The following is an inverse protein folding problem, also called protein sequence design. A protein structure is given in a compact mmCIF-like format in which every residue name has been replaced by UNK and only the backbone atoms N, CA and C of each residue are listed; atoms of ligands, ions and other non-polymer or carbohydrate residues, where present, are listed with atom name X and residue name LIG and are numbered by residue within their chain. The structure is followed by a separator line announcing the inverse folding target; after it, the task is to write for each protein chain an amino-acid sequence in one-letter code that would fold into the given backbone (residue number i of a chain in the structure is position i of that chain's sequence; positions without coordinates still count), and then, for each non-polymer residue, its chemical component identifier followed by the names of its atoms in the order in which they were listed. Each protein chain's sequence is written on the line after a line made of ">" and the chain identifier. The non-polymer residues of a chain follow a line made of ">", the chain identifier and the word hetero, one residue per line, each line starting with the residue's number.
data_IF_644293842136
#
_entry.id   IF_644293842136
#
_cell.length_a   1.000
_cell.length_b   1.000
_cell.length_c   1.000
_cell.angle_alpha   90.00
_cell.angle_beta   90.00
_cell.angle_gamma   90.00
#
_symmetry.space_group_name_H-M   'P 1'
#
loop_
_entity.id
_entity.type
_entity.pdbx_description
1 polymer ?
#
# COMPACT_ATOMS: atom_id res chain seq x y z
N UNK A 1 -41.01 -42.40 -45.66
CA UNK A 1 -41.81 -40.55 -44.83
C UNK A 1 -42.74 -41.48 -44.62
N UNK A 2 -43.20 -41.04 -43.54
CA UNK A 2 -44.90 -41.25 -42.98
C UNK A 2 -44.39 -42.64 -41.97
N UNK A 3 -45.20 -42.71 -40.69
CA UNK A 3 -46.20 -41.35 -39.95
C UNK A 3 -45.80 -40.85 -38.55
N UNK A 4 -46.26 -39.95 -38.03
CA UNK A 4 -46.88 -39.61 -36.90
C UNK A 4 -48.31 -39.24 -36.75
N UNK A 5 -48.72 -39.04 -34.97
CA UNK A 5 -49.45 -39.02 -34.86
C UNK A 5 -50.78 -40.22 -34.61
N UNK A 6 -51.53 -39.92 -33.59
CA UNK A 6 -52.06 -39.11 -32.69
C UNK A 6 -52.02 -39.52 -31.22
N UNK A 7 -52.16 -38.54 -29.97
CA UNK A 7 -53.77 -38.61 -29.48
C UNK A 7 -53.27 -38.04 -28.01
N UNK A 8 -54.36 -37.10 -27.25
CA UNK A 8 -54.41 -36.30 -26.09
C UNK A 8 -55.85 -37.30 -26.00
N UNK A 9 -56.07 -37.87 -24.41
CA UNK A 9 -57.08 -36.11 -23.82
C UNK A 9 -57.06 -36.78 -22.55
N UNK A 10 -57.23 -35.56 -21.72
CA UNK A 10 -58.22 -34.99 -20.46
C UNK A 10 -58.07 -35.33 -19.03
N UNK A 11 -57.82 -34.91 -18.36
CA UNK A 11 -58.67 -34.88 -17.22
C UNK A 11 -58.91 -35.58 -16.11
N UNK A 12 -58.42 -35.22 -14.77
CA UNK A 12 -59.16 -35.19 -13.32
C UNK A 12 -59.14 -35.82 -12.19
N UNK A 13 -59.11 -35.34 -11.20
CA UNK A 13 -59.38 -36.00 -9.37
C UNK A 13 -57.88 -36.61 -8.30
N UNK A 14 -57.65 -36.11 -7.67
CA UNK A 14 -57.36 -37.17 -6.49
C UNK A 14 -55.93 -36.36 -5.71
N UNK A 15 -56.63 -36.11 -4.39
CA UNK A 15 -56.10 -35.56 -3.25
C UNK A 15 -55.28 -36.32 -2.39
N UNK A 16 -54.00 -35.79 -1.80
CA UNK A 16 -53.27 -36.32 -0.51
C UNK A 16 -51.99 -36.22 -0.16
N UNK A 17 -51.38 -35.32 0.23
CA UNK A 17 -49.72 -35.91 0.85
C UNK A 17 -48.93 -34.95 0.86
N UNK A 18 -49.23 -34.29 1.93
CA UNK A 18 -48.48 -33.13 2.35
C UNK A 18 -47.43 -33.57 3.27
N UNK A 19 -46.20 -34.27 2.90
CA UNK A 19 -44.64 -34.46 4.04
C UNK A 19 -43.69 -34.39 3.23
N UNK A 20 -42.91 -32.90 3.02
CA UNK A 20 -41.82 -32.97 2.58
C UNK A 20 -41.34 -33.02 3.89
N UNK A 21 -40.05 -34.15 3.92
CA UNK A 21 -38.64 -34.16 4.57
C UNK A 21 -38.01 -32.93 3.97
N UNK A 22 -37.85 -31.66 4.33
CA UNK A 22 -36.37 -31.14 4.06
C UNK A 22 -35.29 -31.50 5.12
N UNK A 23 -34.52 -32.51 3.87
CA UNK A 23 -33.08 -32.93 4.47
C UNK A 23 -32.30 -31.27 5.03
N UNK A 24 -32.34 -31.04 6.02
CA UNK A 24 -31.44 -29.94 6.57
C UNK A 24 -30.08 -30.58 6.56
N UNK A 25 -29.17 -29.96 5.77
CA UNK A 25 -27.68 -30.30 5.37
C UNK A 25 -27.06 -29.14 6.76
N UNK A 26 -26.96 -29.93 7.65
CA UNK A 26 -26.72 -28.92 8.98
C UNK A 26 -24.86 -29.25 8.54
N UNK A 27 -24.68 -27.64 7.64
CA UNK A 27 -22.84 -27.41 7.66
C UNK A 27 -22.49 -27.47 9.08
N UNK A 28 -21.17 -28.15 9.21
CA UNK A 28 -20.64 -28.14 10.55
C UNK A 28 -20.12 -26.88 10.28
N UNK A 29 -20.48 -26.53 11.81
CA UNK A 29 -19.83 -24.34 12.03
C UNK A 29 -18.15 -24.82 12.69
N UNK A 30 -17.55 -24.23 11.32
CA UNK A 30 -16.11 -24.32 11.97
C UNK A 30 -16.23 -23.25 13.25
N UNK A 31 -15.92 -24.22 14.08
CA UNK A 31 -15.32 -23.50 15.52
C UNK A 31 -14.26 -22.57 14.75
N UNK A 32 -14.29 -21.34 14.89
CA UNK A 32 -13.40 -20.63 15.04
C UNK A 32 -12.12 -20.88 16.08
N UNK A 33 -11.16 -21.87 15.59
CA UNK A 33 -9.64 -21.75 15.98
C UNK A 33 -9.23 -20.62 16.94
N UNK A 34 -9.25 -19.87 17.66
CA UNK A 34 -8.57 -19.54 18.75
C UNK A 34 -6.74 -18.70 18.06
N UNK A 35 -6.77 -18.16 17.34
CA UNK A 35 -5.38 -17.61 16.35
C UNK A 35 -3.92 -17.53 17.24
N UNK A 36 -3.98 -18.29 18.50
CA UNK A 36 -2.72 -17.32 19.24
C UNK A 36 -1.61 -18.31 20.29
N UNK A 37 -2.00 -19.71 19.65
CA UNK A 37 -0.92 -20.94 20.33
C UNK A 37 0.30 -21.09 19.32
N UNK A 38 0.44 -20.47 18.15
CA UNK A 38 1.18 -21.27 17.24
C UNK A 38 2.15 -19.89 16.73
N UNK A 39 2.31 -19.01 17.53
CA UNK A 39 3.50 -18.21 17.35
C UNK A 39 4.76 -19.02 18.08
N UNK A 40 5.67 -18.89 17.39
CA UNK A 40 6.98 -19.59 17.87
C UNK A 40 7.51 -18.22 18.84
N UNK A 41 8.44 -19.29 19.82
CA UNK A 41 9.64 -18.36 20.66
C UNK A 41 9.92 -17.17 20.51
N UNK A 42 10.34 -17.08 19.07
CA UNK A 42 11.20 -16.56 18.58
C UNK A 42 10.47 -14.92 18.17
N UNK A 43 9.12 -15.70 17.33
CA UNK A 43 8.27 -14.06 17.40
C UNK A 43 7.31 -13.83 18.74
N UNK A 44 7.16 -14.51 19.66
CA UNK A 44 6.45 -14.22 20.80
C UNK A 44 7.68 -12.74 21.25
N UNK A 45 8.60 -13.59 21.39
CA UNK A 45 9.72 -12.77 21.86
C UNK A 45 9.82 -11.39 20.87
N UNK A 46 10.12 -11.25 19.58
CA UNK A 46 10.10 -10.31 18.72
C UNK A 46 8.82 -8.70 18.81
N UNK A 47 7.68 -10.10 19.17
CA UNK A 47 6.57 -9.02 19.64
C UNK A 47 6.38 -8.25 21.21
N UNK A 48 6.88 -9.01 22.30
CA UNK A 48 7.37 -8.71 22.91
C UNK A 48 8.31 -7.22 23.03
N UNK A 49 9.15 -7.44 22.76
CA UNK A 49 10.13 -6.41 22.23
C UNK A 49 9.74 -5.32 21.72
N UNK A 50 8.94 -5.57 20.22
CA UNK A 50 8.56 -4.50 19.67
C UNK A 50 7.33 -3.74 20.53
N UNK A 51 6.36 -4.31 21.41
CA UNK A 51 5.78 -4.11 22.48
C UNK A 51 6.25 -3.36 23.69
N UNK A 52 7.25 -3.40 23.97
CA UNK A 52 8.19 -3.37 25.06
C UNK A 52 8.56 -1.34 24.69
N UNK A 53 9.05 -1.76 23.16
CA UNK A 53 9.82 -0.17 22.73
C UNK A 53 8.51 0.59 22.87
N UNK A 54 6.93 0.27 21.95
CA UNK A 54 5.91 1.71 21.86
C UNK A 54 6.26 1.92 23.87
N UNK A 55 5.93 0.98 24.96
CA UNK A 55 5.41 1.22 26.39
C UNK A 55 6.85 2.27 26.48
N UNK A 56 7.82 2.26 26.24
CA UNK A 56 9.15 3.30 26.58
C UNK A 56 8.61 4.18 25.93
N UNK A 57 8.23 4.49 24.80
CA UNK A 57 8.09 5.92 24.10
C UNK A 57 6.81 6.69 25.17
N UNK A 58 6.09 6.17 25.99
CA UNK A 58 5.05 6.50 26.89
C UNK A 58 5.55 6.70 28.17
N UNK A 59 6.65 6.13 28.42
CA UNK A 59 7.32 6.56 30.32
C UNK A 59 7.50 7.80 30.19
N UNK A 60 8.04 8.73 31.44
CA UNK A 60 8.51 10.09 31.65
C UNK A 60 9.81 10.36 30.85
N UNK A 61 10.47 8.98 30.62
CA UNK A 61 12.15 9.46 30.13
C UNK A 61 12.11 9.38 28.78
N UNK A 62 12.51 10.97 28.47
CA UNK A 62 12.23 10.97 26.77
C UNK A 62 13.44 11.07 26.51
N UNK A 63 14.84 10.60 27.42
CA UNK A 63 16.19 10.40 27.19
C UNK A 63 16.32 8.93 26.35
N UNK A 64 15.28 8.30 26.70
CA UNK A 64 14.93 6.78 26.35
C UNK A 64 14.06 6.53 24.76
N UNK A 65 13.42 7.18 24.60
CA UNK A 65 12.78 7.58 22.86
C UNK A 65 13.42 7.28 21.93
N UNK A 66 14.24 7.83 21.79
CA UNK A 66 15.13 8.04 19.83
C UNK A 66 15.70 6.55 20.51
N UNK A 67 16.11 5.91 21.08
CA UNK A 67 16.88 4.09 21.67
C UNK A 67 15.78 3.34 21.25
N UNK A 68 14.96 3.78 21.61
CA UNK A 68 13.98 2.57 21.33
C UNK A 68 13.12 2.74 20.25
N UNK A 69 12.76 3.97 19.09
CA UNK A 69 12.79 3.78 17.96
C UNK A 69 13.65 3.50 16.71
N UNK A 70 15.39 3.64 17.29
CA UNK A 70 15.91 3.15 16.34
C UNK A 70 16.06 1.43 16.72
N UNK A 71 16.00 0.74 18.19
CA UNK A 71 16.03 -0.81 18.24
C UNK A 71 14.70 -1.10 17.40
N UNK A 72 13.02 -0.65 17.63
CA UNK A 72 12.03 -0.80 16.55
C UNK A 72 12.70 -1.07 14.98
N UNK A 73 13.49 -0.03 14.50
CA UNK A 73 13.97 0.11 13.61
C UNK A 73 14.42 -0.79 12.98
N UNK A 74 15.26 -1.36 14.01
CA UNK A 74 16.84 -2.37 13.20
C UNK A 74 15.31 -4.12 13.64
N UNK A 75 14.31 -4.41 14.33
CA UNK A 75 13.92 -5.27 14.68
C UNK A 75 12.89 -5.06 13.03
N UNK A 76 12.17 -4.04 12.52
CA UNK A 76 11.60 -3.97 11.66
C UNK A 76 12.63 -4.52 10.15
N UNK A 77 13.40 -3.60 10.29
CA UNK A 77 14.25 -4.20 9.07
C UNK A 77 15.22 -5.42 9.12
N UNK A 78 15.40 -5.89 9.59
CA UNK A 78 16.27 -7.43 10.44
C UNK A 78 15.41 -8.33 9.80
N UNK A 79 13.83 -8.27 9.80
CA UNK A 79 13.09 -9.34 9.92
C UNK A 79 12.47 -8.83 8.35
N UNK A 80 12.46 -7.82 7.98
CA UNK A 80 11.97 -7.77 6.16
C UNK A 80 13.01 -7.95 5.36
N UNK A 81 14.38 -8.82 4.91
CA UNK A 81 15.09 -9.45 4.44
C UNK A 81 14.36 -10.69 3.32
N UNK A 82 13.45 -11.07 4.18
CA UNK A 82 12.71 -11.93 3.55
C UNK A 82 11.36 -11.45 2.34
N UNK A 83 11.87 -12.36 0.96
CA UNK A 83 10.67 -12.16 0.20
C UNK A 83 9.36 -13.04 0.31
N UNK A 84 9.06 -12.38 1.41
CA UNK A 84 7.76 -12.95 2.05
C UNK A 84 6.34 -12.34 1.49
N UNK A 85 5.33 -12.28 2.07
CA UNK A 85 4.01 -10.96 2.42
C UNK A 85 4.38 -10.30 3.50
N UNK A 86 3.52 -9.32 3.92
CA UNK A 86 3.62 -8.72 4.76
C UNK A 86 4.69 -9.26 5.95
N UNK A 87 5.11 -8.37 6.27
CA UNK A 87 6.93 -8.63 7.33
C UNK A 87 5.91 -8.90 8.46
N UNK A 88 6.44 -10.06 9.67
CA UNK A 88 5.83 -10.56 11.08
C UNK A 88 5.97 -9.13 11.91
N UNK A 89 6.77 -8.47 12.12
CA UNK A 89 7.45 -7.46 12.52
C UNK A 89 6.43 -6.28 12.39
N UNK A 90 5.18 -5.96 10.86
CA UNK A 90 4.22 -5.13 11.09
C UNK A 90 3.36 -5.64 11.51
N UNK A 91 3.16 -7.04 11.47
CA UNK A 91 1.74 -7.61 11.70
C UNK A 91 1.88 -7.46 13.25
N UNK A 92 2.97 -7.45 14.25
CA UNK A 92 2.51 -7.60 15.37
C UNK A 92 2.60 -5.83 16.17
N UNK A 93 3.28 -4.59 15.57
CA UNK A 93 2.54 -3.75 15.27
C UNK A 93 1.70 -3.02 14.79
N UNK A 94 0.38 -3.75 14.18
CA UNK A 94 -0.87 -2.99 13.64
C UNK A 94 -1.91 -2.50 15.00
N UNK A 95 -1.84 -3.68 16.07
CA UNK A 95 -2.40 -3.12 17.25
C UNK A 95 -1.84 -1.42 17.83
N UNK A 96 -0.79 -1.76 17.97
CA UNK A 96 -0.43 -0.57 18.27
C UNK A 96 -0.28 0.74 17.36
N UNK A 97 -0.05 0.82 16.02
CA UNK A 97 -0.66 1.69 14.98
C UNK A 97 -1.18 3.14 15.50
N UNK A 98 -2.57 3.15 16.01
CA UNK A 98 -3.07 4.48 16.71
C UNK A 98 -2.28 5.39 17.95
N UNK A 99 -1.87 3.64 19.03
CA UNK A 99 -0.93 4.71 19.82
C UNK A 99 0.45 5.48 19.39
N UNK A 100 0.65 4.62 18.23
CA UNK A 100 2.14 5.25 17.38
C UNK A 100 1.60 6.86 16.77
N UNK A 101 0.29 6.76 16.52
CA UNK A 101 0.16 8.23 16.08
C UNK A 101 -0.21 9.38 17.25
N UNK A 102 -0.38 8.79 18.19
CA UNK A 102 -0.70 9.77 19.78
C UNK A 102 0.79 9.99 20.44
N UNK A 103 1.24 9.20 20.54
CA UNK A 103 2.99 9.50 21.04
C UNK A 103 3.35 10.26 20.05
N UNK A 104 3.61 10.25 18.76
CA UNK A 104 4.11 11.31 17.83
C UNK A 104 3.30 12.57 17.75
N UNK A 105 2.30 12.86 18.33
CA UNK A 105 1.17 13.99 18.57
C UNK A 105 1.72 14.85 19.81
N UNK A 106 2.76 13.72 20.75
CA UNK A 106 2.74 14.38 22.21
C UNK A 106 4.46 14.48 22.16
N UNK A 107 4.89 14.29 20.96
CA UNK A 107 6.39 14.47 20.90
C UNK A 107 7.10 15.90 20.61
N UNK A 108 7.99 16.27 21.51
CA UNK A 108 8.34 17.72 20.83
C UNK A 108 9.82 17.56 20.75
N UNK A 109 10.86 16.43 21.29
CA UNK A 109 11.89 16.13 20.06
C UNK A 109 11.78 16.81 18.47
N UNK A 110 12.19 17.35 18.05
CA UNK A 110 12.12 17.38 16.43
C UNK A 110 13.06 15.89 15.91
N UNK A 111 14.05 15.55 16.66
CA UNK A 111 15.12 14.42 15.90
C UNK A 111 14.22 13.34 15.79
N UNK A 112 13.57 12.64 17.55
CA UNK A 112 12.56 11.87 17.80
C UNK A 112 11.47 11.56 16.97
N UNK A 113 10.67 12.87 16.62
CA UNK A 113 9.57 13.14 16.32
C UNK A 113 10.05 12.45 14.61
N UNK A 114 10.96 13.43 13.78
CA UNK A 114 11.02 12.66 12.48
C UNK A 114 11.26 11.22 12.28
N UNK A 115 11.77 10.67 13.18
CA UNK A 115 12.06 9.18 13.19
C UNK A 115 10.72 8.48 13.84
N UNK A 116 10.36 8.80 14.56
CA UNK A 116 8.63 8.04 14.94
C UNK A 116 7.97 8.27 13.75
N UNK A 117 7.92 9.84 12.73
CA UNK A 117 6.97 9.84 11.21
C UNK A 117 7.52 8.42 10.43
N UNK A 118 9.12 8.38 10.14
CA UNK A 118 9.42 7.34 9.22
C UNK A 118 9.08 5.89 9.49
N UNK A 119 9.01 5.61 11.13
CA UNK A 119 8.19 4.34 11.57
C UNK A 119 7.11 4.52 11.17
N UNK A 120 5.96 5.00 11.90
CA UNK A 120 4.76 5.23 11.18
C UNK A 120 4.54 5.51 9.62
N UNK A 121 5.12 5.80 8.69
CA UNK A 121 5.13 5.62 7.26
C UNK A 121 5.13 4.64 6.81
N UNK A 122 5.88 3.69 7.72
CA UNK A 122 6.21 2.02 7.08
C UNK A 122 5.12 1.33 7.50
N UNK A 123 4.67 2.06 8.57
CA UNK A 123 3.66 0.86 9.62
C UNK A 123 2.53 1.18 9.01
N UNK A 124 1.97 2.36 8.31
CA UNK A 124 0.97 2.92 7.23
C UNK A 124 0.92 2.07 6.22
N UNK A 125 1.57 1.26 5.60
CA UNK A 125 1.46 0.44 4.55
C UNK A 125 0.52 -0.96 4.93
N UNK A 126 0.61 -1.46 5.98
CA UNK A 126 -0.48 -2.03 6.42
C UNK A 126 -1.94 -1.88 7.37
N UNK A 127 -2.01 -0.24 6.67
CA UNK A 127 -3.81 0.39 7.33
C UNK A 127 -4.05 0.64 5.98
N UNK A 128 -4.03 -0.01 5.21
CA UNK A 128 -4.78 1.00 3.62
C UNK A 128 -5.84 0.78 3.45
N UNK A 129 -6.68 -0.43 4.18
CA UNK A 129 -7.89 -0.87 4.40
C UNK A 129 -8.68 0.19 5.00
N UNK A 130 -8.01 1.21 5.80
CA UNK A 130 -8.96 1.94 6.61
C UNK A 130 -8.62 2.96 5.89
N UNK A 131 -9.79 4.06 5.12
CA UNK A 131 -9.96 4.82 4.64
C UNK A 131 -9.40 5.93 5.15
N UNK A 132 -9.50 6.25 6.87
CA UNK A 132 -8.53 7.55 7.69
C UNK A 132 -7.00 7.10 7.48
N UNK A 133 -6.61 5.95 7.08
CA UNK A 133 -5.42 5.67 7.05
C UNK A 133 -4.57 5.40 5.56
N UNK A 134 -5.47 5.63 4.37
CA UNK A 134 -5.00 5.83 3.00
C UNK A 134 -3.83 6.43 2.49
N UNK A 135 -3.51 7.37 3.19
CA UNK A 135 -2.18 8.48 2.96
C UNK A 135 -1.48 8.40 3.45
N UNK A 136 -1.32 7.61 5.04
CA UNK A 136 -0.48 7.95 5.89
C UNK A 136 0.67 7.61 5.74
N UNK A 137 1.16 6.40 5.21
CA UNK A 137 2.31 6.20 3.94
C UNK A 137 3.19 7.45 3.96
N UNK A 138 2.61 8.32 2.74
CA UNK A 138 3.30 9.20 2.12
C UNK A 138 3.39 10.33 3.17
N UNK A 139 1.81 10.90 4.15
CA UNK A 139 2.18 11.54 4.86
C UNK A 139 2.87 11.73 5.79
N UNK A 140 3.34 10.74 6.54
CA UNK A 140 4.05 10.49 7.50
C UNK A 140 5.77 10.27 7.15
N UNK A 141 6.04 10.35 5.91
CA UNK A 141 6.98 10.40 4.84
C UNK A 141 7.83 11.18 4.71
N UNK A 142 6.80 12.33 4.47
CA UNK A 142 7.20 14.03 4.49
C UNK A 142 7.23 15.00 5.23
N UNK A 143 7.36 13.96 6.38
CA UNK A 143 7.71 14.54 7.71
C UNK A 143 8.90 13.81 8.69
N UNK A 144 9.30 12.62 7.86
CA UNK A 144 10.38 12.04 8.17
C UNK A 144 11.73 12.48 8.32
N UNK A 145 12.59 11.82 8.13
CA UNK A 145 14.39 12.08 8.44
C UNK A 145 14.78 11.74 6.76
N UNK A 146 13.71 11.61 5.90
CA UNK A 146 13.97 11.31 4.30
C UNK A 146 15.17 10.45 4.19
N UNK A 147 15.28 9.48 4.71
CA UNK A 147 16.52 8.59 4.36
C UNK A 147 16.12 7.57 3.16
N UNK A 148 17.76 7.27 2.98
CA UNK A 148 16.99 6.36 1.39
C UNK A 148 15.99 5.70 1.53
N UNK A 149 14.94 6.11 0.41
CA UNK A 149 14.01 5.76 -0.43
C UNK A 149 13.22 4.07 -0.22
N UNK A 150 14.89 3.62 -0.72
CA UNK A 150 14.78 2.02 -0.42
C UNK A 150 15.11 1.36 0.87
N UNK A 151 15.36 2.33 1.93
CA UNK A 151 15.98 1.93 2.92
C UNK A 151 15.13 0.75 4.09
N UNK A 152 13.70 0.92 3.75
CA UNK A 152 12.17 0.00 4.12
C UNK A 152 12.29 -1.72 3.15
N UNK A 153 12.74 -1.66 1.73
CA UNK A 153 12.52 -2.26 0.78
C UNK A 153 11.90 -1.90 0.00
N UNK A 154 11.93 -2.66 -1.17
CA UNK A 154 10.98 -2.32 -2.48
C UNK A 154 9.18 -2.44 -2.10
N UNK A 155 8.95 -3.15 -1.05
CA UNK A 155 7.23 -3.29 -0.93
C UNK A 155 6.80 -1.74 -0.22
N UNK A 156 7.84 -1.53 0.28
CA UNK A 156 7.26 0.12 0.95
C UNK A 156 7.30 1.06 -0.35
N UNK A 157 8.23 1.11 -1.17
CA UNK A 157 8.70 2.18 -2.31
C UNK A 157 7.63 1.83 -3.12
N UNK A 158 6.74 0.64 -3.59
CA UNK A 158 5.90 0.45 -4.49
C UNK A 158 4.45 0.95 -3.71
N UNK A 159 4.25 0.18 -2.29
CA UNK A 159 3.05 1.39 -1.20
C UNK A 159 3.25 3.05 -1.58
N UNK A 160 3.90 3.32 -1.47
CA UNK A 160 4.52 4.80 -1.39
C UNK A 160 3.82 5.54 -2.91
N UNK A 161 4.43 4.90 -3.84
CA UNK A 161 4.43 5.49 -5.14
C UNK A 161 2.68 5.16 -5.58
N UNK A 162 2.21 4.02 -5.40
CA UNK A 162 0.70 4.15 -5.60
C UNK A 162 -0.01 5.28 -4.85
N UNK A 163 0.35 5.44 -3.35
CA UNK A 163 -0.38 6.25 -2.43
C UNK A 163 0.32 7.43 -3.21
N UNK A 164 1.09 7.67 -4.07
CA UNK A 164 1.45 9.47 -4.19
C UNK A 164 0.66 9.40 -5.67
N UNK A 165 0.66 8.50 -6.65
CA UNK A 165 -0.65 8.17 -8.05
C UNK A 165 -1.80 8.17 -7.43
N UNK A 166 -2.28 7.79 -6.08
CA UNK A 166 -3.75 7.93 -5.67
C UNK A 166 -4.19 9.66 -5.60
N UNK A 167 -3.35 10.35 -4.83
CA UNK A 167 -3.43 11.30 -4.07
C UNK A 167 -3.28 12.30 -5.54
N UNK A 168 -2.19 12.53 -6.18
CA UNK A 168 -2.18 13.16 -7.59
C UNK A 168 -3.38 12.99 -8.33
N UNK A 169 -4.05 11.72 -8.60
CA UNK A 169 -5.45 11.97 -9.18
C UNK A 169 -6.93 12.12 -8.66
N UNK A 170 -6.84 12.08 -7.32
CA UNK A 170 -7.70 12.30 -6.21
C UNK A 170 -7.41 14.11 -6.12
N UNK A 171 -6.58 14.71 -6.76
CA UNK A 171 -6.39 16.16 -6.23
C UNK A 171 -6.51 16.92 -8.01
N UNK A 172 -6.33 16.31 -9.10
CA UNK A 172 -6.19 16.46 -10.45
C UNK A 172 -4.82 17.34 -10.76
N UNK A 173 -3.69 16.47 -10.34
CA UNK A 173 -2.69 17.62 -10.04
C UNK A 173 -2.30 17.59 -11.88
N UNK A 174 -2.66 17.09 -12.50
CA UNK A 174 -2.54 17.42 -13.94
C UNK A 174 -2.98 18.33 -14.81
N UNK A 175 -4.21 18.52 -14.16
CA UNK A 175 -4.82 20.02 -14.26
C UNK A 175 -5.47 19.86 -16.06
N UNK A 176 -6.31 18.82 -16.01
CA UNK A 176 -7.85 18.52 -16.84
C UNK A 176 -8.94 19.05 -16.41
N UNK A 177 -8.51 19.09 -15.19
CA UNK A 177 -10.24 19.96 -15.28
C UNK A 177 -9.99 21.59 -15.88
N UNK A 178 -10.83 21.96 -16.43
CA UNK A 178 -11.04 23.14 -17.52
C UNK A 178 -11.62 24.40 -16.27
N UNK A 179 -10.81 25.23 -16.14
CA UNK A 179 -10.72 26.30 -15.38
C UNK A 179 -11.47 26.51 -13.89
N UNK A 180 -10.62 27.66 -13.34
CA UNK A 180 -10.92 28.71 -12.61
C UNK A 180 -10.99 28.30 -10.95
N UNK A 181 -10.51 27.44 -10.95
CA UNK A 181 -10.17 27.60 -8.95
C UNK A 181 -9.22 27.93 -8.60
N UNK A 182 -8.85 29.05 -7.81
CA UNK A 182 -7.88 29.41 -7.19
C UNK A 182 -7.11 28.54 -6.49
N UNK A 183 -6.25 27.92 -7.33
CA UNK A 183 -5.09 26.68 -6.80
C UNK A 183 -4.38 27.40 -5.28
N UNK A 184 -5.17 26.56 -4.14
CA UNK A 184 -4.51 27.05 -2.42
C UNK A 184 -2.70 26.98 -2.60
N UNK A 185 -2.45 27.24 -2.04
CA UNK A 185 -1.00 27.73 -1.99
C UNK A 185 -0.74 25.92 -1.13
N UNK A 186 -1.42 25.53 -0.20
CA UNK A 186 -1.51 24.31 -0.01
C UNK A 186 -1.64 23.19 -0.65
N UNK A 187 -1.87 23.13 -1.94
CA UNK A 187 -2.48 22.05 -3.07
C UNK A 187 -1.04 22.46 -3.71
N UNK A 188 -0.37 23.64 -4.15
CA UNK A 188 0.68 24.05 -4.83
C UNK A 188 2.29 22.91 -4.00
N UNK A 189 2.11 23.22 -2.50
CA UNK A 189 3.13 22.46 -1.74
C UNK A 189 2.82 21.40 -2.35
N UNK A 190 1.48 20.39 -1.59
CA UNK A 190 1.64 19.20 -1.86
C UNK A 190 1.90 18.71 -3.34
N UNK A 191 1.59 18.84 -4.03
CA UNK A 191 1.97 18.95 -5.45
C UNK A 191 3.42 18.61 -5.81
N UNK A 192 3.80 19.94 -5.25
CA UNK A 192 5.83 19.70 -5.04
C UNK A 192 6.64 19.33 -4.22
N UNK A 193 5.66 18.69 -3.11
CA UNK A 193 6.48 17.50 -2.27
C UNK A 193 6.12 16.19 -3.31
N UNK A 194 5.00 15.94 -3.93
CA UNK A 194 4.86 14.37 -4.16
C UNK A 194 6.03 14.04 -5.51
N UNK A 195 5.94 15.57 -6.57
CA UNK A 195 7.25 15.69 -7.41
C UNK A 195 8.46 15.39 -6.84
N UNK A 196 8.87 16.01 -5.74
CA UNK A 196 10.63 15.72 -4.92
C UNK A 196 10.41 14.17 -4.45
N UNK A 197 9.40 13.26 -4.16
CA UNK A 197 9.05 12.26 -3.86
C UNK A 197 9.33 11.44 -4.94
N UNK A 198 8.75 12.10 -5.92
CA UNK A 198 9.20 10.85 -7.34
C UNK A 198 10.62 10.77 -7.64
N UNK A 199 11.15 12.34 -7.71
CA UNK A 199 12.76 12.63 -8.04
C UNK A 199 13.16 11.88 -7.10
N UNK A 200 13.08 11.52 -5.98
CA UNK A 200 13.81 10.72 -5.49
C UNK A 200 13.76 9.11 -5.63
N UNK A 201 12.24 8.84 -6.15
CA UNK A 201 11.83 7.42 -6.04
C UNK A 201 12.79 6.84 -7.39
N UNK A 202 12.33 7.53 -8.75
CA UNK A 202 12.86 6.94 -9.83
C UNK A 202 14.46 6.51 -10.09
N UNK A 203 15.15 7.26 -9.52
CA UNK A 203 16.13 6.68 -9.42
C UNK A 203 16.57 5.43 -8.69
N UNK A 204 16.33 5.45 -8.07
CA UNK A 204 16.27 3.89 -6.68
C UNK A 204 15.73 2.92 -7.59
N UNK A 205 14.65 2.89 -8.02
CA UNK A 205 13.79 2.17 -9.17
C UNK A 205 14.49 1.82 -10.57
N UNK A 206 14.95 2.43 -11.55
CA UNK A 206 15.84 2.20 -12.47
C UNK A 206 17.09 1.41 -12.09
N UNK A 207 17.86 1.50 -10.87
CA UNK A 207 19.06 1.76 -10.83
C UNK A 207 18.30 -0.16 -10.02
N UNK A 208 17.91 -0.46 -9.22
CA UNK A 208 17.38 -1.80 -8.81
C UNK A 208 16.16 -3.08 -10.17
N UNK A 209 16.27 -2.68 -11.19
CA UNK A 209 16.12 -2.99 -12.04
C UNK A 209 14.40 -2.84 -12.25
N UNK A 210 13.87 -1.81 -11.35
CA UNK A 210 12.36 -1.58 -11.59
C UNK A 210 12.07 -0.58 -12.67
N UNK A 211 12.50 -0.74 -13.49
CA UNK A 211 12.05 0.44 -14.98
C UNK A 211 10.68 0.28 -15.07
N UNK A 212 10.24 -1.01 -15.27
CA UNK A 212 8.15 -0.92 -15.37
C UNK A 212 7.34 -0.13 -14.48
N UNK A 213 8.10 -0.13 -13.11
CA UNK A 213 7.21 0.76 -11.98
C UNK A 213 7.67 1.86 -12.00
N UNK A 214 8.88 2.37 -12.51
CA UNK A 214 9.32 3.39 -12.76
C UNK A 214 8.37 4.43 -14.13
N UNK A 215 8.47 3.70 -15.35
CA UNK A 215 7.62 4.37 -15.97
C UNK A 215 6.21 4.22 -15.85
N UNK A 216 5.25 3.09 -15.23
CA UNK A 216 4.38 3.46 -14.95
C UNK A 216 4.05 4.26 -14.14
N UNK A 217 4.64 4.45 -12.97
CA UNK A 217 4.55 6.14 -12.13
C UNK A 217 4.71 6.93 -12.77
N UNK A 218 5.49 7.57 -13.71
CA UNK A 218 5.53 8.37 -14.54
C UNK A 218 4.82 8.42 -15.55
N UNK A 219 4.10 7.74 -16.28
CA UNK A 219 2.82 7.86 -16.91
C UNK A 219 1.30 8.50 -16.18
N UNK A 220 1.33 7.59 -14.97
CA UNK A 220 -0.16 8.02 -13.94
C UNK A 220 -0.16 9.56 -13.91
N UNK A 221 1.47 9.72 -13.29
CA UNK A 221 1.11 11.51 -12.92
C UNK A 221 1.34 12.63 -14.10
N UNK A 222 1.57 11.87 -15.27
CA UNK A 222 2.07 12.94 -16.70
C UNK A 222 3.72 13.35 -16.43
N UNK A 223 4.42 12.86 -15.96
CA UNK A 223 5.89 13.50 -15.48
C UNK A 223 6.47 12.54 -16.89
N UNK A 224 6.61 12.40 -17.48
CA UNK A 224 7.37 11.30 -18.41
C UNK A 224 9.31 12.08 -18.58
N UNK A 225 9.02 13.18 -18.57
CA UNK A 225 10.39 14.06 -18.56
C UNK A 225 11.44 13.44 -17.48
N UNK A 226 10.70 13.34 -16.46
CA UNK A 226 11.38 12.40 -15.16
C UNK A 226 12.44 11.00 -15.13
N UNK A 227 11.84 10.50 -16.30
CA UNK A 227 12.31 9.20 -16.43
C UNK A 227 13.64 9.48 -17.45
N UNK A 228 13.54 10.39 -18.67
CA UNK A 228 14.82 10.51 -19.42
C UNK A 228 16.00 11.33 -18.99
N UNK A 229 15.71 11.73 -17.77
CA UNK A 229 16.75 11.79 -16.75
C UNK A 229 17.75 10.63 -16.02
N UNK A 230 16.85 9.40 -15.94
CA UNK A 230 17.71 8.58 -15.05
C UNK A 230 17.64 7.08 -16.37
N UNK A 231 17.26 7.35 -17.55
CA UNK A 231 17.85 6.66 -18.74
C UNK A 231 19.00 6.28 -19.05
N UNK A 232 19.70 5.15 -18.84
CA UNK A 232 21.23 5.27 -19.26
C UNK A 232 21.46 4.10 -20.01
N UNK A 233 22.49 3.76 -20.65
CA UNK A 233 23.11 2.89 -21.45
C UNK A 233 22.72 1.37 -21.12
N UNK A 234 22.53 1.33 -19.76
CA UNK A 234 22.18 -0.18 -19.01
C UNK A 234 20.85 -0.30 -19.07
N UNK A 235 20.15 0.32 -19.66
CA UNK A 235 18.84 0.07 -18.95
C UNK A 235 17.61 0.93 -20.26
N UNK A 236 18.06 1.96 -21.08
CA UNK A 236 17.38 1.90 -22.60
C UNK A 236 16.96 1.32 -22.96
N UNK A 237 17.50 -0.19 -23.43
CA UNK A 237 16.64 -1.10 -24.22
C UNK A 237 14.86 -1.63 -23.37
N UNK A 238 15.18 -1.69 -22.17
CA UNK A 238 14.26 -2.33 -21.51
C UNK A 238 13.22 -0.94 -21.34
N UNK A 239 13.59 0.19 -21.30
CA UNK A 239 12.70 1.17 -21.02
C UNK A 239 12.42 1.02 -22.45
N UNK A 240 12.79 1.72 -23.30
CA UNK A 240 12.17 1.85 -24.68
C UNK A 240 11.17 0.34 -24.84
N UNK A 241 11.20 -0.93 -24.79
CA UNK A 241 10.11 -1.83 -24.86
C UNK A 241 9.42 -1.96 -24.31
N UNK A 242 9.01 -1.70 -23.05
CA UNK A 242 8.01 -1.34 -22.13
C UNK A 242 7.06 -0.19 -22.42
N UNK A 243 8.01 1.20 -23.00
CA UNK A 243 7.01 2.29 -23.35
C UNK A 243 6.40 1.96 -25.03
N UNK A 244 6.71 1.26 -25.70
CA UNK A 244 6.58 0.71 -26.79
C UNK A 244 5.19 0.06 -26.72
N UNK A 245 5.39 -0.81 -25.46
CA UNK A 245 3.97 -2.54 -25.13
C UNK A 245 3.29 -1.16 -24.73
N UNK A 246 3.61 0.06 -24.09
CA UNK A 246 2.55 0.59 -23.06
C UNK A 246 1.77 1.33 -24.20
N UNK A 247 2.16 2.08 -25.63
CA UNK A 247 1.38 2.81 -26.64
C UNK A 247 0.48 1.76 -27.05
N UNK A 248 0.09 0.88 -27.20
CA UNK A 248 -1.03 0.18 -27.32
C UNK A 248 -1.79 0.09 -26.67
N UNK A 249 -1.70 0.75 -25.36
CA UNK A 249 -2.74 0.53 -24.48
C UNK A 249 -2.73 1.86 -23.70
N UNK A 250 -2.71 3.67 -24.35
CA UNK A 250 -2.12 4.48 -23.97
C UNK A 250 -3.77 5.40 -24.97
N UNK A 251 -4.10 6.23 -24.58
CA UNK A 251 -4.73 7.20 -25.87
C UNK A 251 -4.38 8.20 -26.39
N UNK A 252 -4.75 8.28 -28.15
CA UNK A 252 -4.15 8.56 -28.57
C UNK A 252 -3.64 10.10 -28.53
N UNK A 253 -3.68 11.09 -27.44
CA UNK A 253 -3.16 12.36 -27.07
C UNK A 253 -1.93 12.28 -26.34
N UNK A 254 -1.83 11.08 -25.39
CA UNK A 254 -0.65 10.45 -24.64
C UNK A 254 -0.04 9.29 -25.31
N UNK A 255 -0.86 8.75 -26.52
CA UNK A 255 0.52 7.77 -27.32
C UNK A 255 1.39 8.86 -28.02
N UNK A 256 1.55 10.27 -28.35
CA UNK A 256 2.35 10.77 -29.03
C UNK A 256 3.64 11.10 -28.05
N UNK A 257 3.31 11.40 -26.60
CA UNK A 257 4.17 12.00 -25.59
C UNK A 257 5.39 10.98 -25.07
N UNK A 258 5.12 9.67 -25.82
CA UNK A 258 5.58 8.20 -24.76
C UNK A 258 6.27 7.52 -25.93
N UNK A 259 5.97 8.69 -27.11
CA UNK A 259 6.52 7.68 -28.52
C UNK A 259 7.78 9.06 -28.61
#
# INVERSE_FOLDING_TARGET
>A
MVPNHPSHPRLAMGSQGAATTRETTTVPKKEEQKPDDDLSEEDKQLQDELSLCVQRLEESNKDLYMPALEAMRSLIRSSTTSMTSVPKPLKFMRPHYSRMKDIYSKLTDQSTKKMCADLISVLGMTMTDKAEYKYDTLNYRLLGLHEEIGAWGHEYVRHLTGQIVSLWNEKDFSGTADKSEVVSEDSKDQKNQCIAMVQQTIPYLMEHNAEAEAIDLCIEIEQLDLLLIHTTKLNYQRVCLYMTSCVAYLSDPDNYKVL
#
